data_IF_733439261054
#
_entry.id   IF_733439261054
#
_cell.length_a   1.000
_cell.length_b   1.000
_cell.length_c   1.000
_cell.angle_alpha   90.00
_cell.angle_beta   90.00
_cell.angle_gamma   90.00
#
_symmetry.space_group_name_H-M   'P 1'
#
loop_
_entity.id
_entity.type
_entity.pdbx_description
1 polymer ?
#
# COMPACT_ATOMS: atom_id res chain seq x y z
N UNK A 1 5.74 -13.57 -11.80
CA UNK A 1 5.95 -12.06 -13.00
C UNK A 1 7.31 -11.74 -12.11
N UNK A 2 7.37 -11.22 -10.73
CA UNK A 2 8.51 -10.82 -9.77
C UNK A 2 10.00 -11.62 -10.19
N UNK A 3 9.90 -12.78 -10.22
CA UNK A 3 11.02 -13.61 -10.74
C UNK A 3 11.80 -12.94 -11.71
N UNK A 4 11.10 -13.15 -13.09
CA UNK A 4 11.05 -12.28 -14.44
C UNK A 4 11.50 -11.17 -14.14
N UNK A 5 10.66 -10.28 -13.51
CA UNK A 5 11.36 -9.02 -13.90
C UNK A 5 12.39 -8.32 -13.25
N UNK A 6 12.97 -8.86 -12.24
CA UNK A 6 14.44 -9.09 -11.81
C UNK A 6 15.24 -9.36 -11.82
N UNK A 7 15.20 -10.72 -13.58
CA UNK A 7 16.14 -10.53 -14.10
C UNK A 7 15.83 -9.84 -14.82
N UNK A 8 15.64 -9.11 -15.86
CA UNK A 8 15.40 -7.82 -16.49
C UNK A 8 15.55 -6.69 -16.20
N UNK A 9 15.26 -6.50 -15.28
CA UNK A 9 15.32 -4.74 -14.59
C UNK A 9 16.16 -4.59 -12.78
N UNK A 10 17.03 -4.43 -12.81
CA UNK A 10 17.37 -4.10 -11.53
C UNK A 10 15.74 -3.47 -10.41
N UNK A 11 15.70 -4.01 -9.17
CA UNK A 11 14.99 -3.34 -7.98
C UNK A 11 15.55 -2.04 -7.46
N UNK A 12 15.22 -1.08 -7.90
CA UNK A 12 16.37 0.28 -7.02
C UNK A 12 15.46 0.53 -5.80
N UNK A 13 16.01 0.82 -4.71
CA UNK A 13 15.99 1.51 -3.73
C UNK A 13 15.67 3.03 -3.36
N UNK A 14 14.89 3.82 -2.99
CA UNK A 14 15.19 5.38 -3.26
C UNK A 14 16.47 6.16 -2.04
N UNK A 15 17.43 6.21 -2.58
CA UNK A 15 18.21 6.73 -1.50
C UNK A 15 17.60 8.12 -0.97
N UNK A 16 18.02 8.05 0.45
CA UNK A 16 17.11 8.44 1.89
C UNK A 16 15.91 8.06 2.33
N UNK A 17 15.35 7.08 1.37
CA UNK A 17 13.88 6.30 1.81
C UNK A 17 12.74 7.10 0.72
N UNK A 18 11.74 6.02 0.84
CA UNK A 18 10.72 6.41 -0.03
C UNK A 18 10.28 7.37 -0.29
N UNK A 19 10.08 8.55 0.61
CA UNK A 19 9.60 10.07 1.13
C UNK A 19 10.61 10.79 -0.08
N UNK A 20 11.16 10.33 -0.52
CA UNK A 20 12.21 10.74 -1.71
C UNK A 20 11.50 10.73 -2.71
N UNK A 21 11.17 9.77 -3.17
CA UNK A 21 9.73 9.77 -4.36
C UNK A 21 8.72 11.22 -4.18
N UNK A 22 7.87 10.93 -3.40
CA UNK A 22 6.95 11.82 -2.99
C UNK A 22 7.50 12.89 -2.63
N UNK A 23 8.86 13.62 -2.36
CA UNK A 23 9.33 15.07 -2.40
C UNK A 23 9.27 15.65 -3.48
N UNK A 24 10.19 14.56 -4.93
CA UNK A 24 10.40 14.80 -6.09
C UNK A 24 9.15 15.30 -6.66
N UNK A 25 8.63 14.37 -6.56
CA UNK A 25 7.15 14.66 -7.14
C UNK A 25 6.26 15.77 -6.79
N UNK A 26 6.15 16.18 -5.22
CA UNK A 26 5.68 17.56 -4.96
C UNK A 26 6.26 18.66 -5.73
N UNK A 27 7.87 18.47 -5.39
CA UNK A 27 8.86 19.49 -6.08
C UNK A 27 8.09 19.89 -7.96
N UNK A 28 7.85 18.26 -8.84
CA UNK A 28 7.38 18.82 -9.78
C UNK A 28 6.17 19.68 -9.93
N UNK A 29 4.88 19.33 -9.10
CA UNK A 29 3.73 19.90 -9.00
C UNK A 29 4.22 20.81 -9.04
N UNK A 30 4.73 21.56 -7.52
CA UNK A 30 4.65 23.06 -7.67
C UNK A 30 5.54 23.89 -8.50
N UNK A 31 6.81 23.42 -9.30
CA UNK A 31 7.40 23.91 -10.20
C UNK A 31 6.41 23.84 -11.75
N UNK A 32 5.48 23.33 -11.53
CA UNK A 32 4.21 23.45 -12.49
C UNK A 32 3.53 24.35 -12.30
N UNK A 33 3.49 25.24 -10.83
CA UNK A 33 2.19 26.31 -10.71
C UNK A 33 1.06 25.30 -10.05
N UNK A 34 1.60 23.98 -9.51
CA UNK A 34 0.20 22.90 -8.61
C UNK A 34 0.67 23.05 -6.89
N UNK A 35 -0.37 23.52 -6.18
CA UNK A 35 -0.46 23.57 -4.97
C UNK A 35 -0.52 22.18 -4.10
N UNK A 36 0.32 22.46 -2.99
CA UNK A 36 -0.03 21.09 -1.81
C UNK A 36 -0.39 21.67 -0.64
N UNK A 37 -1.74 21.18 -0.21
CA UNK A 37 -2.35 21.70 0.94
C UNK A 37 -2.10 20.40 2.04
N UNK A 38 -1.35 20.65 2.98
CA UNK A 38 -1.17 19.56 3.78
C UNK A 38 -2.25 19.66 5.41
N UNK A 39 -2.54 18.73 6.22
CA UNK A 39 -3.18 19.09 7.22
C UNK A 39 -5.04 19.78 7.51
N UNK A 40 -5.34 19.24 6.19
CA UNK A 40 -6.58 19.70 5.60
C UNK A 40 -7.34 18.54 5.30
N UNK A 41 -8.18 18.11 6.33
CA UNK A 41 -8.98 16.94 6.09
C UNK A 41 -9.89 17.32 5.65
N UNK A 42 -10.72 16.63 4.04
CA UNK A 42 -11.28 16.44 3.57
C UNK A 42 -12.84 15.70 4.42
N UNK A 43 -13.68 16.03 4.20
CA UNK A 43 -15.05 15.37 5.10
C UNK A 43 -16.08 15.48 4.20
N UNK A 44 -16.39 16.00 2.92
CA UNK A 44 -17.02 16.47 1.98
C UNK A 44 -16.83 17.37 0.85
N UNK A 45 -17.52 16.68 0.22
CA UNK A 45 -17.44 17.80 -1.48
C UNK A 45 -17.40 18.91 -1.60
N UNK A 46 -18.30 19.41 -0.94
CA UNK A 46 -18.78 20.38 -0.58
C UNK A 46 -17.44 21.58 -0.07
N UNK A 47 -16.61 20.95 0.64
CA UNK A 47 -15.46 21.63 1.07
C UNK A 47 -14.49 21.87 0.13
N UNK A 48 -14.30 21.47 -1.05
CA UNK A 48 -13.21 21.47 -2.41
C UNK A 48 -13.35 22.77 -2.96
N UNK A 49 -12.59 23.27 -3.58
CA UNK A 49 -12.96 24.70 -4.34
C UNK A 49 -13.68 23.96 -5.88
N UNK A 50 -14.29 24.92 -6.65
CA UNK A 50 -14.96 24.56 -7.81
C UNK A 50 -13.85 24.06 -9.03
N UNK A 51 -13.80 22.68 -9.54
CA UNK A 51 -13.05 22.30 -10.38
C UNK A 51 -13.39 21.93 -11.53
N UNK A 52 -12.45 21.53 -12.59
CA UNK A 52 -13.33 20.67 -13.54
C UNK A 52 -13.22 19.06 -13.61
N UNK A 53 -12.39 18.93 -13.06
CA UNK A 53 -12.45 17.35 -12.36
C UNK A 53 -11.39 17.38 -10.76
N UNK A 54 -12.17 16.19 -10.21
CA UNK A 54 -11.54 15.64 -8.97
C UNK A 54 -11.10 14.04 -8.77
N UNK A 55 -9.94 13.94 -8.54
CA UNK A 55 -9.34 12.87 -8.91
C UNK A 55 -8.93 12.54 -7.11
N UNK A 56 -9.35 11.14 -6.63
CA UNK A 56 -9.90 10.50 -5.66
C UNK A 56 -8.44 9.80 -5.66
N UNK A 57 -7.16 10.02 -4.71
CA UNK A 57 -6.41 8.79 -4.24
C UNK A 57 -6.90 8.58 -2.92
N UNK A 58 -8.52 7.84 -2.88
CA UNK A 58 -9.36 7.23 -1.63
C UNK A 58 -9.37 5.89 -1.81
N UNK A 59 -9.85 5.30 -0.77
CA UNK A 59 -10.20 3.74 -0.52
C UNK A 59 -11.80 3.98 -1.12
N UNK A 60 -12.07 2.94 -1.66
CA UNK A 60 -13.82 3.04 -2.81
C UNK A 60 -14.72 3.20 -1.83
N UNK A 61 -14.75 3.09 0.02
CA UNK A 61 -15.43 3.55 0.40
C UNK A 61 -15.62 5.04 1.52
N UNK A 62 -14.16 5.25 0.99
CA UNK A 62 -13.92 6.78 1.20
C UNK A 62 -14.89 7.77 0.10
N UNK A 63 -14.70 7.38 -0.94
CA UNK A 63 -15.57 8.37 -2.37
C UNK A 63 -16.58 7.58 -1.65
N UNK A 64 -16.82 6.79 -1.52
CA UNK A 64 -18.57 6.26 -1.28
C UNK A 64 -19.37 7.45 -0.32
N UNK A 65 -18.25 7.63 0.83
CA UNK A 65 -19.03 8.31 1.97
C UNK A 65 -18.43 9.97 1.11
N UNK A 66 -17.85 10.57 0.80
CA UNK A 66 -17.28 11.81 0.03
C UNK A 66 -18.31 12.27 -0.71
N UNK A 67 -18.64 11.36 -2.16
CA UNK A 67 -19.19 11.71 -3.27
C UNK A 67 -21.10 11.11 -2.96
N UNK A 68 -21.45 10.80 -1.83
CA UNK A 68 -22.76 9.95 -1.70
C UNK A 68 -24.19 10.81 -2.20
N UNK A 69 -24.08 12.28 -2.32
CA UNK A 69 -24.51 12.48 -3.03
C UNK A 69 -24.93 12.94 -4.24
N UNK A 70 -23.96 12.62 -4.71
CA UNK A 70 -23.32 12.97 -6.07
C UNK A 70 -24.00 11.45 -6.82
N UNK A 71 -23.85 10.67 -6.41
CA UNK A 71 -23.42 9.42 -7.08
C UNK A 71 -24.84 8.26 -7.29
N UNK A 72 -25.24 7.25 -8.25
CA UNK A 72 -26.13 7.15 -8.26
C UNK A 72 -26.11 5.76 -6.56
N UNK A 73 -27.36 5.50 -6.05
CA UNK A 73 -27.24 4.24 -5.35
C UNK A 73 -26.61 3.30 -5.54
N UNK A 74 -27.24 2.65 -6.61
CA UNK A 74 -26.29 1.12 -6.91
C UNK A 74 -25.19 1.78 -7.22
N UNK A 75 -24.20 2.43 -7.71
CA UNK A 75 -22.99 2.46 -7.94
C UNK A 75 -22.07 2.68 -6.45
N UNK A 76 -22.70 3.34 -5.27
CA UNK A 76 -22.47 3.05 -3.99
C UNK A 76 -22.57 1.95 -3.39
N UNK A 77 -23.56 1.08 -3.96
CA UNK A 77 -23.54 -0.57 -2.98
C UNK A 77 -23.04 -1.23 -3.57
N UNK A 78 -22.02 -1.02 -5.11
CA UNK A 78 -20.77 -1.94 -5.65
C UNK A 78 -19.57 -1.39 -4.97
N UNK A 79 -19.45 0.34 -4.59
CA UNK A 79 -18.27 0.46 -4.13
C UNK A 79 -18.21 0.22 -2.89
N UNK A 80 -18.82 0.03 -2.14
CA UNK A 80 -19.00 -0.37 -0.68
C UNK A 80 -19.03 -2.44 -0.56
N UNK A 81 -19.09 -2.85 -1.83
CA UNK A 81 -18.79 -4.41 -1.93
C UNK A 81 -17.51 -4.51 -2.09
N UNK A 82 -16.64 -3.40 -2.56
CA UNK A 82 -15.20 -3.78 -2.62
C UNK A 82 -14.88 -4.29 -0.96
N UNK A 83 -13.96 -5.68 -1.52
CA UNK A 83 -13.12 -6.30 -0.56
C UNK A 83 -11.85 -5.75 -0.44
N UNK A 84 -10.95 -5.15 1.01
CA UNK A 84 -9.90 -5.36 1.02
C UNK A 84 -8.98 -5.98 1.74
N UNK A 85 -9.24 -7.80 2.08
CA UNK A 85 -8.12 -8.09 2.53
C UNK A 85 -7.86 -8.31 3.89
N UNK A 86 -6.48 -9.12 3.89
CA UNK A 86 -6.25 -9.31 5.00
C UNK A 86 -5.53 -8.03 5.59
N UNK A 87 -5.39 -7.93 6.66
CA UNK A 87 -4.23 -6.56 7.12
C UNK A 87 -3.28 -7.31 7.44
N UNK A 88 -2.34 -6.19 7.73
CA UNK A 88 -0.91 -6.73 8.26
C UNK A 88 -0.64 -6.10 10.19
N UNK A 89 0.37 -7.01 10.88
CA UNK A 89 0.87 -6.35 11.34
C UNK A 89 2.37 -6.28 10.99
N UNK A 90 3.24 -5.10 11.55
CA UNK A 90 4.22 -4.45 11.27
C UNK A 90 4.90 -3.85 12.40
N UNK A 91 6.49 -4.38 12.04
CA UNK A 91 7.61 -4.03 12.98
C UNK A 91 7.96 -3.33 12.56
N UNK A 92 8.83 -1.77 13.17
CA UNK A 92 10.08 -1.46 12.64
C UNK A 92 11.09 -1.57 13.76
N UNK A 93 12.16 -1.64 13.41
CA UNK A 93 13.59 -2.14 14.21
C UNK A 93 14.21 -1.13 14.10
N UNK A 94 15.17 -0.76 15.44
CA UNK A 94 16.54 0.07 15.24
C UNK A 94 17.48 -1.52 15.91
N UNK A 95 18.76 -2.00 14.88
CA UNK A 95 19.80 -2.76 15.18
C UNK A 95 21.08 -1.87 16.04
N UNK A 96 21.94 -2.71 16.23
CA UNK A 96 22.90 -2.73 16.80
C UNK A 96 24.18 -3.18 15.93
N UNK A 97 23.43 -4.00 15.04
CA UNK A 97 24.27 -4.71 13.69
C UNK A 97 23.23 -5.02 12.84
N UNK A 98 24.06 -6.12 11.36
CA UNK A 98 23.65 -6.25 10.46
C UNK A 98 22.87 -7.68 10.98
N UNK A 99 21.73 -7.68 10.24
CA UNK A 99 20.83 -9.44 10.89
C UNK A 99 21.42 -10.33 10.09
N UNK A 100 21.64 -11.31 12.31
CA UNK A 100 23.12 -12.35 11.61
C UNK A 100 22.49 -13.49 10.94
N UNK A 101 21.97 -13.35 9.38
CA UNK A 101 21.38 -14.73 8.72
C UNK A 101 22.60 -15.88 8.90
N UNK A 102 21.62 -17.01 8.73
CA UNK A 102 22.41 -18.03 8.74
C UNK A 102 23.35 -18.38 7.62
N UNK A 103 22.47 -17.86 6.00
CA UNK A 103 23.01 -17.60 4.89
C UNK A 103 23.42 -16.32 4.81
N UNK A 104 24.35 -16.01 4.92
CA UNK A 104 25.63 -14.69 4.36
C UNK A 104 24.58 -13.83 3.20
N UNK A 105 24.73 -14.52 1.90
CA UNK A 105 24.07 -14.27 0.77
C UNK A 105 22.71 -13.01 1.01
N UNK A 106 21.99 -13.40 2.11
CA UNK A 106 20.60 -12.80 2.32
C UNK A 106 21.20 -11.25 2.62
N UNK A 107 22.38 -10.81 3.27
CA UNK A 107 22.71 -9.52 2.95
C UNK A 107 22.81 -8.74 1.93
N UNK A 108 23.07 -9.13 0.78
CA UNK A 108 23.06 -8.63 -0.63
C UNK A 108 21.26 -8.55 -1.29
N UNK A 109 20.04 -8.44 -0.44
CA UNK A 109 19.21 -8.34 -0.82
C UNK A 109 18.29 -7.12 0.23
N UNK A 110 18.02 -6.62 0.00
CA UNK A 110 17.08 -5.45 0.61
C UNK A 110 15.75 -5.97 1.24
N UNK A 111 15.48 -6.81 0.27
CA UNK A 111 14.32 -7.84 1.08
C UNK A 111 14.50 -9.15 1.15
N UNK A 112 14.11 -9.67 2.12
CA UNK A 112 13.70 -11.29 2.43
C UNK A 112 12.92 -11.47 2.96
N UNK A 113 12.06 -12.47 2.50
CA UNK A 113 11.34 -13.49 2.23
C UNK A 113 10.96 -15.04 3.19
N UNK A 114 10.08 -14.64 4.38
CA UNK A 114 10.55 -15.78 5.09
C UNK A 114 8.96 -16.75 5.78
N UNK A 115 9.55 -18.56 5.77
CA UNK A 115 8.00 -18.80 5.57
C UNK A 115 8.56 -20.32 5.59
N UNK A 116 9.43 -20.88 5.57
CA UNK A 116 9.82 -21.93 5.58
C UNK A 116 9.60 -22.78 3.81
N UNK A 117 8.98 -23.99 4.10
CA UNK A 117 8.40 -24.99 3.10
C UNK A 117 6.84 -23.96 2.38
N UNK A 118 6.87 -24.15 1.24
CA UNK A 118 5.54 -23.87 0.57
C UNK A 118 3.70 -24.46 1.13
N UNK A 119 4.21 -25.64 2.25
CA UNK A 119 2.80 -26.06 2.69
C UNK A 119 3.23 -25.11 3.97
N UNK A 120 4.04 -24.92 4.92
CA UNK A 120 4.05 -23.89 5.82
C UNK A 120 3.49 -22.76 5.47
N UNK A 121 4.24 -21.74 4.34
CA UNK A 121 3.76 -20.39 3.83
C UNK A 121 1.94 -20.34 3.16
N UNK A 122 1.88 -21.36 2.96
CA UNK A 122 0.49 -21.78 2.00
C UNK A 122 -0.72 -22.12 3.28
N UNK A 123 -0.20 -22.60 4.09
CA UNK A 123 -0.76 -22.84 5.62
C UNK A 123 -1.15 -21.64 6.29
N UNK A 124 -0.09 -21.07 6.72
CA UNK A 124 -0.47 -19.55 7.24
C UNK A 124 -0.75 -18.77 6.32
N UNK A 125 -0.92 -18.15 5.51
CA UNK A 125 -1.85 -17.44 4.30
C UNK A 125 -3.21 -17.94 4.70
N UNK A 126 -3.46 -19.10 4.45
CA UNK A 126 -4.91 -19.68 4.48
C UNK A 126 -5.94 -19.25 5.98
N UNK A 127 -4.54 -19.77 6.90
CA UNK A 127 -5.05 -19.43 8.49
C UNK A 127 -5.57 -17.88 8.82
N UNK A 128 -4.75 -16.95 8.12
CA UNK A 128 -5.15 -15.70 7.93
C UNK A 128 -6.74 -15.21 7.46
N UNK A 129 -6.98 -16.14 6.07
CA UNK A 129 -8.14 -15.83 5.28
C UNK A 129 -9.52 -16.48 6.32
N UNK A 130 -9.42 -17.57 7.42
CA UNK A 130 -9.90 -17.91 8.10
C UNK A 130 -10.38 -17.45 9.54
N UNK A 131 -9.47 -16.08 9.41
CA UNK A 131 -9.26 -15.64 11.06
C UNK A 131 -8.70 -15.74 11.70
N UNK A 132 -7.87 -17.15 11.26
CA UNK A 132 -6.66 -17.10 12.63
C UNK A 132 -5.43 -16.44 12.48
N UNK A 133 -4.29 -16.60 13.42
CA UNK A 133 -3.07 -15.80 13.63
C UNK A 133 -2.37 -17.44 13.62
N UNK A 134 -1.29 -17.25 12.38
CA UNK A 134 -0.60 -18.37 12.61
C UNK A 134 0.51 -17.92 13.07
N UNK A 135 1.25 -19.18 14.13
CA UNK A 135 2.67 -19.16 15.20
C UNK A 135 3.15 -19.28 14.23
N UNK A 136 3.57 -19.32 13.49
CA UNK A 136 4.72 -18.93 12.38
C UNK A 136 4.35 -18.46 11.00
N UNK A 137 4.56 -17.15 11.02
CA UNK A 137 3.82 -16.52 9.72
C UNK A 137 4.72 -16.08 8.43
N UNK A 138 3.68 -16.29 7.66
CA UNK A 138 4.88 -15.98 6.42
C UNK A 138 5.06 -14.73 6.53
N UNK A 139 6.55 -13.76 6.62
CA UNK A 139 7.06 -12.59 6.76
C UNK A 139 7.62 -11.88 6.06
N UNK A 140 7.48 -10.95 5.31
CA UNK A 140 8.27 -10.28 4.90
C UNK A 140 9.53 -9.05 5.51
N UNK A 141 9.98 -8.84 5.05
CA UNK A 141 11.55 -8.34 6.08
C UNK A 141 12.36 -7.53 5.03
N UNK A 142 12.19 -5.88 5.32
CA UNK A 142 13.28 -5.40 5.04
C UNK A 142 14.32 -4.94 5.45
N UNK A 143 15.04 -5.13 5.18
CA UNK A 143 17.09 -4.39 5.43
C UNK A 143 17.66 -3.00 4.85
N UNK A 144 16.90 -2.26 4.89
CA UNK A 144 17.03 -1.21 3.65
C UNK A 144 18.52 -0.85 4.16
N UNK A 145 19.29 -0.60 5.13
CA UNK A 145 20.36 0.41 5.23
C UNK A 145 21.35 -0.59 5.06
N UNK A 146 21.57 -1.86 5.02
CA UNK A 146 22.14 -2.76 4.17
C UNK A 146 22.44 -1.70 2.72
N UNK A 147 21.79 -1.32 1.96
CA UNK A 147 21.92 -0.88 0.66
C UNK A 147 21.81 0.37 0.32
N UNK A 148 21.67 1.50 1.65
CA UNK A 148 21.60 2.84 1.54
C UNK A 148 21.72 2.83 3.22
N UNK A 149 23.49 3.81 3.12
CA UNK A 149 23.48 4.18 4.28
C UNK A 149 23.06 4.88 5.12
N UNK A 150 21.91 5.96 4.59
CA UNK A 150 21.60 7.30 5.21
C UNK A 150 20.64 6.79 5.95
N UNK A 151 19.93 5.50 6.32
CA UNK A 151 19.05 5.29 6.80
C UNK A 151 19.11 4.72 8.28
N UNK A 152 20.61 5.07 8.97
CA UNK A 152 21.14 4.22 10.13
C UNK A 152 22.37 5.27 10.37
N UNK A 153 22.58 5.48 11.69
CA UNK A 153 24.31 5.91 11.96
C UNK A 153 25.30 4.80 11.38
N UNK A 154 26.38 5.31 11.75
CA UNK A 154 27.29 4.13 11.45
C UNK A 154 27.27 3.53 12.62
N UNK A 155 27.52 2.35 12.35
CA UNK A 155 27.78 0.49 12.25
C UNK A 155 25.93 0.06 13.08
N UNK A 156 24.97 0.92 13.08
CA UNK A 156 24.08 0.62 13.46
C UNK A 156 23.29 0.23 12.01
N UNK A 157 21.99 -0.14 12.27
CA UNK A 157 21.15 -0.77 11.23
C UNK A 157 19.57 -0.89 11.36
N UNK A 158 18.93 -0.15 10.39
CA UNK A 158 17.14 -0.72 10.24
C UNK A 158 16.80 -1.85 9.55
N UNK A 159 15.19 -2.12 10.10
CA UNK A 159 14.99 -2.99 9.57
C UNK A 159 13.42 -2.98 9.88
N UNK A 160 13.01 -3.15 8.67
CA UNK A 160 11.10 -3.37 9.29
C UNK A 160 10.82 -5.04 8.36
N UNK A 161 9.65 -5.68 9.45
CA UNK A 161 9.05 -6.29 9.20
C UNK A 161 7.60 -6.75 9.21
N UNK A 162 6.74 -7.32 8.18
CA UNK A 162 5.03 -7.52 8.46
C UNK A 162 4.96 -9.11 8.20
N UNK A 163 3.42 -9.23 8.81
CA UNK A 163 3.11 -10.45 8.25
C UNK A 163 1.49 -10.06 8.70
N UNK A 164 0.82 -11.21 7.36
CA UNK A 164 -0.81 -11.11 7.35
C UNK A 164 -1.22 -11.24 8.30
N UNK A 165 -2.14 -10.44 8.57
CA UNK A 165 -3.43 -11.08 9.76
C UNK A 165 -4.93 -10.49 9.29
N UNK A 166 -5.69 -11.29 10.41
CA UNK A 166 -7.36 -11.01 9.76
C UNK A 166 -7.17 -9.89 9.30
N UNK A 167 -8.07 -9.22 8.75
CA UNK A 167 -8.71 -8.11 8.50
C UNK A 167 -9.49 -7.04 10.08
N UNK A 168 -8.59 -5.95 10.41
CA UNK A 168 -9.10 -5.48 11.39
C UNK A 168 -8.51 -6.08 12.56
N UNK A 169 -7.35 -6.76 12.65
CA UNK A 169 -6.69 -8.02 13.65
C UNK A 169 -6.26 -6.80 14.97
N UNK A 170 -6.82 -6.90 16.36
CA UNK A 170 -5.94 -5.99 17.93
C UNK A 170 -4.86 -6.60 18.21
N UNK A 171 -4.69 -7.84 17.30
CA UNK A 171 -3.52 -9.07 18.40
C UNK A 171 -2.66 -8.28 17.72
N UNK A 172 -1.27 -8.32 18.19
CA UNK A 172 -0.41 -8.32 18.17
C UNK A 172 1.06 -9.24 17.64
N UNK A 173 1.71 -9.16 17.34
CA UNK A 173 2.03 -10.46 16.10
C UNK A 173 3.47 -10.19 16.46
N UNK A 174 3.90 -9.54 17.12
CA UNK A 174 5.89 -8.94 17.25
C UNK A 174 6.77 -10.37 18.10
N UNK A 175 6.14 -11.48 18.46
CA UNK A 175 6.51 -12.31 19.13
C UNK A 175 6.80 -13.01 18.41
N UNK A 176 5.80 -13.63 17.42
CA UNK A 176 5.83 -14.62 16.45
C UNK A 176 6.57 -13.97 14.94
N UNK A 177 6.40 -12.68 14.43
CA UNK A 177 7.62 -12.23 13.60
C UNK A 177 8.72 -12.21 13.87
N UNK A 178 8.97 -12.28 15.14
CA UNK A 178 10.67 -12.20 15.40
C UNK A 178 11.26 -13.58 15.86
N UNK A 179 10.27 -14.28 16.30
CA UNK A 179 10.45 -15.96 16.47
C UNK A 179 10.82 -16.22 15.04
N UNK A 180 10.16 -15.86 14.10
CA UNK A 180 10.35 -16.63 12.57
C UNK A 180 11.42 -15.83 12.08
N UNK A 181 12.36 -14.64 12.35
CA UNK A 181 13.43 -13.93 12.19
C UNK A 181 14.68 -14.77 12.81
N UNK A 182 14.58 -14.71 14.05
CA UNK A 182 14.93 -15.82 14.86
C UNK A 182 15.95 -17.10 14.26
N UNK A 183 14.26 -17.55 13.55
CA UNK A 183 14.37 -19.24 13.00
C UNK A 183 15.58 -19.46 11.89
N UNK A 184 16.20 -18.17 11.18
CA UNK A 184 16.71 -17.74 10.10
C UNK A 184 17.63 -17.13 9.91
N UNK A 185 17.87 -16.39 11.62
CA UNK A 185 19.41 -15.29 11.70
C UNK A 185 19.04 -15.57 13.23
N UNK A 186 19.95 -16.55 13.47
CA UNK A 186 20.12 -17.03 15.33
C UNK A 186 20.89 -15.77 15.89
N UNK A 187 20.24 -15.12 16.98
CA UNK A 187 21.03 -13.86 17.59
C UNK A 187 20.11 -12.55 16.83
N UNK A 188 19.70 -12.84 16.41
CA UNK A 188 18.54 -12.01 15.56
C UNK A 188 17.98 -10.50 16.89
N UNK A 189 17.41 -11.23 17.93
CA UNK A 189 16.58 -10.92 18.53
C UNK A 189 17.57 -9.91 19.90
N UNK A 190 19.06 -10.57 19.87
CA UNK A 190 19.89 -9.43 20.46
C UNK A 190 20.42 -8.60 20.03
N UNK A 191 20.37 -8.46 19.21
CA UNK A 191 20.61 -7.18 17.88
C UNK A 191 19.70 -5.63 18.31
N UNK A 192 18.62 -6.22 18.41
CA UNK A 192 17.53 -5.20 18.98
C UNK A 192 17.31 -4.12 19.92
N UNK A 193 18.04 -2.92 19.66
CA UNK A 193 18.03 -1.48 20.19
C UNK A 193 16.70 -1.05 21.19
N UNK A 194 15.81 -1.06 19.51
CA UNK A 194 14.25 -0.66 19.60
C UNK A 194 13.63 -1.18 18.72
N UNK A 195 12.51 -1.24 19.43
CA UNK A 195 11.30 -2.00 18.16
C UNK A 195 9.92 -0.50 18.48
N UNK A 196 8.96 -0.53 16.99
CA UNK A 196 7.92 -0.30 17.13
C UNK A 196 7.15 -1.23 16.40
N UNK A 197 6.16 -2.06 16.98
CA UNK A 197 4.71 -2.13 16.56
C UNK A 197 3.50 -1.56 15.94
N UNK A 198 2.73 -1.78 15.14
CA UNK A 198 1.58 -1.38 14.48
C UNK A 198 0.63 -2.05 13.82
N UNK A 199 -0.09 -2.77 14.95
CA UNK A 199 -1.33 -3.84 14.72
C UNK A 199 -2.23 -3.39 13.16
N UNK A 200 -3.17 -4.04 12.84
CA UNK A 200 -3.70 -3.72 11.85
C UNK A 200 -5.26 -2.67 12.03
N UNK A 201 -5.73 -2.55 13.14
CA UNK A 201 -6.70 -1.83 13.65
C UNK A 201 -5.62 -0.13 13.54
N UNK A 202 -4.18 -0.27 13.93
CA UNK A 202 -3.61 0.64 14.36
C UNK A 202 -3.52 1.79 12.66
N UNK A 203 -3.16 0.64 11.89
CA UNK A 203 -3.20 1.41 9.77
C UNK A 203 -4.21 2.45 9.59
N UNK A 204 -5.59 1.82 10.00
CA UNK A 204 -6.84 3.21 9.50
C UNK A 204 -6.80 4.16 9.89
N UNK A 205 -5.91 4.33 11.61
CA UNK A 205 -5.86 5.40 12.10
C UNK A 205 -4.48 6.39 11.63
N UNK A 206 -3.79 6.22 10.87
CA UNK A 206 -2.31 6.28 10.48
C UNK A 206 -2.75 6.43 8.99
N UNK A 207 -3.42 5.67 8.13
CA UNK A 207 -3.79 6.28 6.77
C UNK A 207 -5.21 5.93 6.46
N UNK A 208 -6.62 6.14 6.35
CA UNK A 208 -7.89 5.69 6.27
C UNK A 208 -7.71 4.79 4.61
N UNK A 209 -7.06 4.90 4.19
CA UNK A 209 -6.89 4.19 2.77
C UNK A 209 -6.65 2.52 3.17
N UNK A 210 -6.02 2.46 4.62
CA UNK A 210 -5.53 1.17 5.04
C UNK A 210 -6.82 0.78 5.64
N UNK A 211 -7.77 0.19 4.88
CA UNK A 211 -9.12 -0.38 5.73
C UNK A 211 -8.75 -1.74 6.13
N UNK A 212 -9.17 -2.21 7.72
CA UNK A 212 -8.45 -3.22 8.14
C UNK A 212 -7.22 -3.39 8.40
N UNK A 213 -6.35 -2.86 7.59
CA UNK A 213 -4.76 -2.92 8.21
C UNK A 213 -4.46 -3.49 6.34
N UNK A 214 -5.15 -3.47 5.73
CA UNK A 214 -5.13 -4.08 4.37
C UNK A 214 -4.02 -2.63 3.41
N UNK A 215 -3.02 -2.66 3.41
CA UNK A 215 -1.85 -2.40 2.53
C UNK A 215 -1.81 -2.40 1.00
N UNK A 216 -3.01 -3.95 0.62
CA UNK A 216 -2.56 -3.29 -1.02
C UNK A 216 -3.69 -2.99 -2.14
N UNK A 217 -4.40 -1.93 -1.13
CA UNK A 217 -5.46 -1.57 -1.61
C UNK A 217 -6.67 -2.29 -2.39
N UNK A 218 -6.61 -3.24 -1.97
CA UNK A 218 -7.61 -4.69 -2.23
C UNK A 218 -7.62 -5.86 -2.36
N UNK A 219 -8.13 -6.72 -2.41
CA UNK A 219 -8.01 -8.37 -2.61
C UNK A 219 -7.71 -8.51 -3.84
N UNK A 220 -6.64 -9.11 -4.19
CA UNK A 220 -6.12 -9.44 -5.75
C UNK A 220 -6.44 -11.05 -6.39
N UNK A 221 -7.86 -10.81 -5.96
CA UNK A 221 -8.30 -12.54 -6.38
C UNK A 221 -9.07 -12.23 -8.38
N UNK A 222 -9.05 -13.44 -8.74
CA UNK A 222 -9.40 -13.29 -10.38
C UNK A 222 -10.76 -12.64 -10.35
N UNK A 223 -11.81 -12.23 -9.48
CA UNK A 223 -13.08 -11.59 -9.82
C UNK A 223 -12.64 -10.26 -9.28
N UNK A 224 -12.04 -9.39 -8.42
CA UNK A 224 -11.84 -8.43 -8.64
C UNK A 224 -10.81 -7.71 -8.96
N UNK A 225 -9.77 -8.77 -9.64
CA UNK A 225 -8.92 -8.09 -10.35
C UNK A 225 -9.13 -7.41 -11.17
N UNK A 226 -10.33 -7.82 -12.49
CA UNK A 226 -10.98 -7.81 -13.67
C UNK A 226 -12.50 -6.61 -13.55
N UNK A 227 -13.09 -6.40 -12.07
CA UNK A 227 -14.15 -5.75 -11.14
C UNK A 227 -13.46 -4.69 -10.66
N UNK A 228 -12.07 -4.21 -10.52
CA UNK A 228 -11.89 -3.29 -9.45
C UNK A 228 -11.97 -1.87 -9.33
N UNK A 229 -12.28 -1.10 -9.02
CA UNK A 229 -13.45 -1.25 -8.15
C UNK A 229 -14.64 -1.45 -7.88
N UNK A 230 -15.11 -1.26 -9.18
CA UNK A 230 -16.18 -1.44 -10.00
C UNK A 230 -16.16 -1.49 -11.42
N UNK A 231 -16.91 -2.71 -11.76
CA UNK A 231 -16.86 -3.70 -13.11
C UNK A 231 -17.56 -2.23 -14.12
N UNK A 232 -16.41 -1.60 -14.64
CA UNK A 232 -17.25 -0.41 -15.76
C UNK A 232 -15.96 -0.26 -17.12
N UNK A 233 -16.15 0.08 -18.25
CA UNK A 233 -15.47 0.17 -19.25
C UNK A 233 -14.18 1.40 -19.03
N UNK A 234 -14.27 1.69 -18.00
CA UNK A 234 -13.30 2.74 -17.15
C UNK A 234 -13.38 2.67 -15.99
N UNK A 235 -12.86 2.16 -15.59
CA UNK A 235 -12.56 2.03 -13.68
C UNK A 235 -12.46 2.76 -13.25
N UNK A 236 -11.42 3.76 -13.36
CA UNK A 236 -11.18 5.09 -12.56
C UNK A 236 -12.03 6.25 -13.17
N UNK A 237 -13.20 6.15 -13.73
CA UNK A 237 -14.65 7.16 -14.20
C UNK A 237 -15.56 6.76 -12.85
N UNK A 238 -16.23 7.39 -12.98
CA UNK A 238 -17.30 6.98 -12.01
C UNK A 238 -19.09 7.88 -12.93
N UNK A 239 -19.80 7.83 -12.85
CA UNK A 239 -21.39 8.10 -12.69
C UNK A 239 -21.21 9.18 -13.11
N UNK A 240 -20.29 10.49 -12.48
CA UNK A 240 -20.35 11.70 -12.11
C UNK A 240 -19.62 12.15 -13.07
N UNK A 241 -19.32 13.31 -14.27
CA UNK A 241 -19.05 13.73 -15.62
C UNK A 241 -17.86 13.89 -14.50
N UNK A 242 -17.10 14.73 -13.37
CA UNK A 242 -16.37 15.58 -12.68
C UNK A 242 -15.54 14.71 -11.54
N UNK A 243 -15.87 13.36 -11.41
CA UNK A 243 -15.14 12.57 -10.10
C UNK A 243 -14.74 11.41 -10.52
N UNK A 244 -13.54 11.09 -10.42
CA UNK A 244 -12.29 9.91 -10.78
C UNK A 244 -11.60 9.29 -9.93
N UNK A 245 -11.67 7.66 -9.71
CA UNK A 245 -10.88 7.32 -8.53
C UNK A 245 -9.61 6.75 -9.25
N UNK A 246 -8.71 7.33 -8.34
CA UNK A 246 -6.89 7.34 -9.18
C UNK A 246 -6.29 6.17 -8.06
N UNK A 247 -6.67 5.83 -6.77
CA UNK A 247 -6.09 4.98 -5.99
C UNK A 247 -5.65 3.58 -5.91
N UNK A 248 -4.88 2.74 -4.95
CA UNK A 248 -4.34 1.55 -5.73
C UNK A 248 -5.76 0.65 -5.44
N UNK A 249 -6.66 0.66 -5.15
CA UNK A 249 -7.79 -0.06 -5.28
C UNK A 249 -8.64 0.37 -7.21
N UNK A 250 -7.75 0.90 -7.62
CA UNK A 250 -7.89 0.98 -9.33
C UNK A 250 -7.15 -0.10 -10.12
N UNK A 251 -7.24 -0.47 -11.50
CA UNK A 251 -6.11 -1.05 -12.37
C UNK A 251 -4.64 -0.49 -11.88
N UNK A 252 -3.59 -0.72 -12.37
CA UNK A 252 -3.38 -2.16 -11.95
C UNK A 252 -3.19 -2.54 -10.79
N UNK A 253 -3.80 -1.92 -9.73
CA UNK A 253 -3.71 -1.66 -8.06
C UNK A 253 -2.38 -1.61 -7.41
N UNK A 254 -2.06 -1.69 -5.97
CA UNK A 254 -1.31 -1.64 -5.57
C UNK A 254 0.06 -1.58 -6.64
N UNK A 255 1.34 -0.97 -6.06
CA UNK A 255 2.53 -0.89 -6.31
C UNK A 255 3.08 0.36 -6.33
N UNK A 256 4.39 0.38 -6.44
CA UNK A 256 4.79 2.06 -6.35
C UNK A 256 5.47 1.85 -7.97
N UNK A 257 4.49 2.55 -8.90
CA UNK A 257 4.13 3.12 -10.47
C UNK A 257 3.90 4.13 -10.54
N UNK A 258 2.28 4.74 -10.16
CA UNK A 258 2.06 5.85 -10.12
C UNK A 258 1.10 5.35 -11.18
N UNK A 259 1.25 4.47 -11.81
CA UNK A 259 0.04 3.94 -12.69
C UNK A 259 -1.68 4.37 -12.83
N UNK A 260 -1.97 4.21 -11.61
CA UNK A 260 -3.32 4.25 -11.24
C UNK A 260 -3.69 5.88 -11.78
N UNK A 261 -2.85 6.92 -11.09
CA UNK A 261 -2.90 8.05 -11.12
C UNK A 261 -2.94 8.64 -12.58
N UNK A 262 -1.62 8.20 -13.25
CA UNK A 262 -1.65 8.32 -14.77
C UNK A 262 -2.97 8.04 -15.69
N UNK A 263 -3.68 6.53 -15.44
CA UNK A 263 -4.47 6.32 -16.12
C UNK A 263 -5.83 7.15 -15.84
N UNK A 264 -6.03 7.52 -14.54
CA UNK A 264 -6.91 8.60 -13.68
C UNK A 264 -6.80 9.89 -14.63
N UNK A 265 -6.02 10.32 -14.60
CA UNK A 265 -5.59 11.60 -15.29
C UNK A 265 -5.83 11.83 -16.74
N UNK A 266 -5.29 11.03 -17.48
CA UNK A 266 -5.80 10.24 -18.64
C UNK A 266 -7.35 10.28 -19.13
N UNK A 267 -8.16 9.31 -18.14
CA UNK A 267 -9.72 9.50 -18.48
C UNK A 267 -10.07 10.76 -17.77
N UNK A 268 -9.71 11.25 -17.17
CA UNK A 268 -10.31 13.22 -16.88
C UNK A 268 -9.78 13.86 -18.22
N UNK A 269 -8.54 14.07 -18.67
CA UNK A 269 -8.80 14.65 -19.64
C UNK A 269 -9.40 14.40 -21.01
N UNK A 270 -9.37 13.28 -21.11
CA UNK A 270 -10.48 12.95 -22.31
C UNK A 270 -11.96 13.03 -22.29
N UNK A 271 -12.19 13.15 -21.16
CA UNK A 271 -13.88 13.63 -20.41
C UNK A 271 -14.00 14.99 -20.71
N UNK A 272 -12.95 15.34 -20.03
CA UNK A 272 -12.51 17.44 -20.46
C UNK A 272 -12.74 17.83 -21.45
N UNK A 273 -12.05 17.26 -22.47
CA UNK A 273 -11.96 17.64 -24.00
C UNK A 273 -13.19 17.06 -24.54
N UNK A 274 -13.94 16.01 -24.34
CA UNK A 274 -15.37 16.00 -24.60
C UNK A 274 -16.25 17.03 -24.55
N UNK A 275 -16.41 17.66 -23.28
CA UNK A 275 -17.47 18.73 -22.60
C UNK A 275 -16.80 19.83 -23.02
N UNK A 276 -15.62 19.91 -23.67
CA UNK A 276 -15.79 21.51 -24.37
C UNK A 276 -15.79 21.57 -26.33
N UNK A 277 -16.01 20.19 -26.68
CA UNK A 277 -15.92 19.94 -27.47
C UNK A 277 -17.67 19.93 -28.08
N UNK A 278 -18.73 19.65 -27.35
CA UNK A 278 -19.98 19.61 -27.37
C UNK A 278 -20.55 21.17 -27.28
N UNK A 279 -21.07 21.76 -28.40
CA UNK A 279 -20.96 22.96 -28.86
C UNK A 279 -22.81 23.24 -27.55
N UNK A 280 -22.96 24.18 -26.25
CA UNK A 280 -23.67 24.61 -25.48
C UNK A 280 -25.40 24.66 -26.22
N UNK A 281 -25.83 23.40 -26.14
CA UNK A 281 -27.41 23.85 -26.64
C UNK A 281 -27.71 24.09 -25.54
#
# INVERSE_FOLDING_TARGET
>A
IFLLSGHLAPWPVARGGSAAISRALASLLRSLGGQVRTGVPVRALAELPPARAYLFDTSPDQLAELAAPLLPAGYLRRLRRFRYGPGVCKLDWALDGPIPWRDPSCLAASTVHLGGTLEEISAAERAVWRGDHPERPYVLLCQQSQIDDSRAPAGQHTGYAYCHVPAGSTLDQTAAIESQVERFAPGFRDRILARRAMRAVDFASYNRNYVGGAITGGVADVFQLFSRPVLRRSPYTTPHPRLFLCSASTPPKSGVHGMCDFFAARAALRRLHRLTAEPLH
#
